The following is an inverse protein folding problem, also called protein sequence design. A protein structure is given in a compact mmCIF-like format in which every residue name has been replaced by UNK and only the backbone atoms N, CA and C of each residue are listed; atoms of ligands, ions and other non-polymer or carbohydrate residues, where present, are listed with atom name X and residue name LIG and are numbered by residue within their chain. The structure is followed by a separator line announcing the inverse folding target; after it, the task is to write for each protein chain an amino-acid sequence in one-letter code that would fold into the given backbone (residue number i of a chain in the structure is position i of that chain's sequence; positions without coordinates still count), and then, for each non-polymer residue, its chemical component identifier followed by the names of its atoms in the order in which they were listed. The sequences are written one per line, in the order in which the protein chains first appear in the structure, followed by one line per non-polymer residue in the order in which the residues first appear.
data_IF_427680087956
#
_entry.id   IF_427680087956
#
_cell.length_a   1.000
_cell.length_b   1.000
_cell.length_c   1.000
_cell.angle_alpha   90.00
_cell.angle_beta   90.00
_cell.angle_gamma   90.00
#
_symmetry.space_group_name_H-M   'P 1'
#
loop_
_entity.id
_entity.type
_entity.pdbx_description
1 polymer ?
#
# COMPACT_ATOMS: atom_id res chain seq x y z
N UNK A 1 12.15 19.15 -11.30
CA UNK A 1 10.91 18.26 -10.96
C UNK A 1 11.15 16.62 -10.78
N UNK A 2 11.49 16.09 -11.98
CA UNK A 2 12.24 14.59 -12.17
C UNK A 2 12.34 14.03 -10.85
N UNK A 3 13.35 14.66 -9.50
CA UNK A 3 13.64 14.59 -7.81
C UNK A 3 12.34 13.80 -7.27
N UNK A 4 11.54 15.20 -7.63
CA UNK A 4 10.15 14.68 -6.76
C UNK A 4 9.23 13.40 -7.42
N UNK A 5 9.69 12.97 -8.63
CA UNK A 5 8.78 11.96 -8.58
C UNK A 5 9.28 10.93 -8.51
N UNK A 6 10.84 11.05 -8.78
CA UNK A 6 11.20 9.86 -8.63
C UNK A 6 11.26 9.26 -7.19
N UNK A 7 11.48 10.10 -5.62
CA UNK A 7 11.18 9.67 -4.63
C UNK A 7 10.17 9.04 -4.53
N UNK A 8 8.88 9.42 -4.76
CA UNK A 8 7.38 9.05 -4.72
C UNK A 8 7.37 7.84 -5.28
N UNK A 9 8.05 7.55 -6.51
CA UNK A 9 7.84 6.36 -6.99
C UNK A 9 8.52 5.27 -6.16
N UNK A 10 9.67 5.85 -5.41
CA UNK A 10 10.54 4.60 -4.88
C UNK A 10 10.01 4.41 -3.79
N UNK A 11 9.27 5.56 -3.21
CA UNK A 11 8.40 5.02 -1.59
C UNK A 11 7.63 3.93 -2.11
N UNK A 12 6.51 4.33 -2.90
CA UNK A 12 5.50 3.69 -3.37
C UNK A 12 6.05 1.23 -3.55
N UNK A 13 7.12 1.70 -4.61
CA UNK A 13 7.88 0.99 -4.88
C UNK A 13 8.32 0.05 -3.61
N UNK A 14 8.71 0.78 -2.58
CA UNK A 14 9.07 0.00 -1.81
C UNK A 14 8.40 -0.73 -1.04
N UNK A 15 7.36 0.25 -0.50
CA UNK A 15 6.27 -0.47 0.33
C UNK A 15 5.69 -1.36 -0.78
N UNK A 16 5.26 -1.66 -2.16
CA UNK A 16 4.74 -2.48 -2.79
C UNK A 16 5.36 -3.84 -3.03
N UNK A 17 7.08 -3.26 -2.85
CA UNK A 17 7.94 -4.82 -3.30
C UNK A 17 8.13 -5.53 -1.55
N UNK A 18 8.31 -4.70 -0.49
CA UNK A 18 7.90 -5.19 0.61
C UNK A 18 6.29 -6.55 0.81
N UNK A 19 4.73 -6.00 0.41
CA UNK A 19 3.49 -6.13 0.11
C UNK A 19 3.59 -7.45 -0.42
N UNK A 20 4.33 -7.64 -1.68
CA UNK A 20 5.13 -8.70 -2.56
C UNK A 20 5.54 -9.67 -1.87
N UNK A 21 6.76 -9.56 -1.24
CA UNK A 21 7.56 -10.18 -0.38
C UNK A 21 6.59 -11.18 0.34
N UNK A 22 5.91 -10.19 1.16
CA UNK A 22 4.96 -10.67 2.24
C UNK A 22 3.90 -11.52 1.64
N UNK A 23 3.83 -11.54 0.43
CA UNK A 23 2.83 -12.40 -0.63
C UNK A 23 3.75 -13.44 -1.25
N UNK A 24 4.56 -13.30 -0.83
CA UNK A 24 5.72 -14.57 -1.41
C UNK A 24 5.49 -14.93 -2.94
N UNK A 25 5.80 -13.47 -3.36
CA UNK A 25 5.74 -13.13 -5.03
C UNK A 25 7.31 -12.26 -5.37
N UNK A 26 7.78 -13.17 -6.28
CA UNK A 26 8.79 -12.14 -6.99
C UNK A 26 8.72 -11.08 -7.86
N UNK A 27 7.16 -10.95 -7.68
CA UNK A 27 6.79 -9.47 -9.10
C UNK A 27 6.01 -8.76 -8.15
N UNK A 28 6.02 -7.40 -7.88
CA UNK A 28 4.64 -6.69 -7.95
C UNK A 28 3.81 -7.08 -8.41
N UNK A 29 2.42 -6.72 -8.30
CA UNK A 29 1.31 -7.06 -8.78
C UNK A 29 0.33 -5.93 -8.20
N UNK A 30 -1.04 -5.95 -9.03
CA UNK A 30 -1.79 -4.88 -8.29
C UNK A 30 -2.32 -4.54 -7.00
N UNK A 31 -2.49 -5.91 -7.14
CA UNK A 31 -2.77 -5.98 -5.23
C UNK A 31 -1.87 -4.89 -4.35
N UNK A 32 -0.37 -5.46 -4.68
CA UNK A 32 0.73 -5.00 -3.51
C UNK A 32 0.86 -3.52 -4.20
N UNK A 33 0.33 -2.71 -5.03
CA UNK A 33 0.45 -1.37 -4.81
C UNK A 33 -0.54 -0.78 -3.94
N UNK A 34 -1.89 -1.36 -4.38
CA UNK A 34 -3.48 -1.21 -3.42
C UNK A 34 -3.28 -1.34 -1.93
N UNK A 35 -2.32 -1.91 -1.28
CA UNK A 35 -1.67 -2.63 -0.37
C UNK A 35 -0.60 -1.35 0.15
N UNK A 36 0.26 -1.53 -0.04
CA UNK A 36 1.14 -0.01 -0.06
C UNK A 36 0.77 1.63 -0.02
N UNK A 37 -0.28 1.13 -0.70
CA UNK A 37 -1.09 3.11 -0.32
C UNK A 37 -1.73 2.94 0.34
N UNK A 38 -2.33 1.70 1.16
CA UNK A 38 -3.56 1.57 2.22
C UNK A 38 -3.00 1.22 3.29
N UNK A 39 -1.46 1.12 3.33
CA UNK A 39 -0.64 1.30 4.16
C UNK A 39 -0.17 2.23 4.81
N UNK A 40 0.26 3.24 4.07
CA UNK A 40 0.75 4.54 4.67
C UNK A 40 0.01 5.67 4.24
N UNK A 41 -0.04 6.36 5.53
CA UNK A 41 -1.09 7.24 5.99
C UNK A 41 -0.75 8.70 4.65
N UNK A 42 0.85 8.94 4.56
CA UNK A 42 0.95 9.55 3.42
C UNK A 42 0.76 9.53 1.94
N UNK A 43 1.08 8.50 1.17
CA UNK A 43 0.25 8.44 0.30
C UNK A 43 -0.94 8.16 0.14
N UNK A 44 -1.95 7.36 1.26
CA UNK A 44 -3.28 7.38 1.25
C UNK A 44 -3.62 9.20 0.64
N UNK A 45 -3.08 9.61 1.74
CA UNK A 45 -3.78 11.38 1.78
C UNK A 45 -3.79 11.89 0.23
N UNK A 46 -2.51 11.48 -0.60
CA UNK A 46 -2.44 11.98 -1.98
C UNK A 46 -3.13 11.29 -2.55
N UNK A 47 -3.31 9.62 -2.97
CA UNK A 47 -4.32 8.90 -4.08
C UNK A 47 -5.32 8.19 -3.50
N UNK A 48 -5.82 8.13 -2.03
CA UNK A 48 -6.86 7.73 -1.14
C UNK A 48 -7.96 7.82 -2.67
N UNK A 49 -8.55 8.70 -3.09
CA UNK A 49 -9.47 9.22 -4.11
C UNK A 49 -9.58 8.25 -5.14
N UNK A 50 -9.00 7.15 -5.47
CA UNK A 50 -8.80 7.02 -6.91
C UNK A 50 -9.00 5.74 -6.83
N UNK A 51 -9.52 4.59 -7.75
CA UNK A 51 -10.07 3.33 -7.83
C UNK A 51 -8.68 2.26 -8.20
N UNK A 52 -7.82 1.54 -8.00
CA UNK A 52 -7.44 0.21 -8.19
C UNK A 52 -7.95 -0.58 -8.37
N UNK A 53 -8.20 -0.81 -10.03
CA UNK A 53 -9.14 -1.98 -10.67
C UNK A 53 -8.31 -3.54 -9.74
N UNK A 54 -8.72 -4.37 -10.49
CA UNK A 54 -8.41 -5.66 -9.75
C UNK A 54 -7.43 -5.47 -8.61
N UNK A 55 -7.40 -4.96 -7.51
CA UNK A 55 -6.69 -5.18 -6.32
C UNK A 55 -7.37 -5.57 -5.16
N UNK A 56 -8.62 -5.81 -5.25
CA UNK A 56 -9.75 -6.58 -4.09
C UNK A 56 -9.50 -4.85 -3.50
N UNK A 57 -9.75 -5.56 -2.09
CA UNK A 57 -10.27 -5.04 -0.96
C UNK A 57 -8.82 -5.28 0.21
N UNK A 58 -8.37 -4.31 0.79
CA UNK A 58 -7.40 -4.22 1.88
C UNK A 58 -8.36 -4.15 3.22
N UNK A 59 -8.53 -5.68 3.75
CA UNK A 59 -8.99 -5.82 4.92
C UNK A 59 -8.55 -5.15 6.34
N UNK A 60 -9.36 -3.78 6.92
CA UNK A 60 -8.94 -3.64 8.07
C UNK A 60 -9.93 -3.37 8.75
N UNK A 61 -9.66 -4.82 9.62
CA UNK A 61 -10.23 -4.49 10.84
C UNK A 61 -10.10 -3.46 11.97
N UNK A 62 -11.62 -3.02 12.52
CA UNK A 62 -11.87 -1.63 13.33
C UNK A 62 -11.33 -2.07 14.45
N UNK A 63 -11.28 -3.22 15.08
CA UNK A 63 -10.70 -3.71 16.12
C UNK A 63 -9.33 -3.68 16.19
N UNK A 64 -8.36 -3.96 15.07
CA UNK A 64 -6.57 -3.74 15.19
C UNK A 64 -6.75 -1.97 15.64
N UNK A 65 -7.14 -1.00 14.47
CA UNK A 65 -6.92 0.05 14.27
C UNK A 65 -7.25 0.56 15.58
N UNK A 66 -8.10 0.55 16.30
CA UNK A 66 -8.36 1.17 17.52
C UNK A 66 -7.69 0.44 18.92
N UNK A 67 -6.43 -0.90 18.46
CA UNK A 67 -5.91 -1.09 19.79
C UNK A 67 -6.67 -2.20 20.48
N UNK A 68 -7.88 -2.41 20.19
CA UNK A 68 -8.54 -3.68 21.31
C UNK A 68 -8.05 -4.91 21.14
N UNK A 69 -7.94 -5.22 20.20
CA UNK A 69 -7.27 -7.05 20.45
C UNK A 69 -6.14 -6.28 19.61
N UNK A 70 -4.86 -6.78 20.19
CA UNK A 70 -3.31 -7.29 19.35
C UNK A 70 -3.45 -8.68 19.93
N UNK A 71 -3.08 -9.43 18.85
CA UNK A 71 -2.39 -11.14 18.94
C UNK A 71 -0.97 -10.54 18.91
#
# INVERSE_FOLDING_TARGET
MAAVLEYLVAEVLELAGYAAADDSKARIEQRHICVAVYSDADIFQIVGGTIFPESGVVLRSYLYEKNIIRV
#
